data_IF_712552423648
#
_entry.id   IF_712552423648
#
_cell.length_a   1.000
_cell.length_b   1.000
_cell.length_c   1.000
_cell.angle_alpha   90.00
_cell.angle_beta   90.00
_cell.angle_gamma   90.00
#
_symmetry.space_group_name_H-M   'P 1'
#
loop_
_entity.id
_entity.type
_entity.pdbx_description
1 polymer ?
#
# COMPACT_ATOMS: atom_id res chain seq x y z
N UNK A 1 8.15 9.57 19.72
CA UNK A 1 9.64 10.36 20.70
C UNK A 1 9.60 10.00 22.15
N UNK A 2 10.50 8.73 22.08
CA UNK A 2 10.57 9.05 23.88
C UNK A 2 12.04 9.20 24.70
N UNK A 3 12.05 10.16 25.62
CA UNK A 3 13.03 10.51 26.30
C UNK A 3 13.30 9.79 27.51
N UNK A 4 14.47 9.46 27.91
CA UNK A 4 14.61 8.91 29.14
C UNK A 4 15.65 9.83 30.10
N UNK A 5 15.67 9.91 31.33
CA UNK A 5 17.09 10.63 31.56
C UNK A 5 17.75 10.38 31.43
N UNK A 6 19.11 11.25 31.34
CA UNK A 6 20.39 10.96 31.36
C UNK A 6 21.10 9.70 32.42
N UNK A 7 20.25 9.59 34.26
CA UNK A 7 20.48 8.53 35.14
C UNK A 7 19.51 7.02 34.65
N UNK A 8 18.55 7.30 34.27
CA UNK A 8 18.02 6.34 33.99
C UNK A 8 18.80 5.12 32.50
N UNK A 9 19.36 6.09 31.52
CA UNK A 9 20.33 5.40 30.50
C UNK A 9 21.67 4.64 31.12
N UNK A 10 21.50 5.50 32.00
CA UNK A 10 23.51 4.40 32.92
C UNK A 10 22.73 3.59 33.89
N UNK A 11 21.47 3.30 33.97
CA UNK A 11 21.51 2.08 35.39
C UNK A 11 21.62 0.65 34.65
N UNK A 12 22.14 0.09 35.71
CA UNK A 12 22.19 -1.39 34.58
C UNK A 12 21.28 -1.79 35.44
N UNK A 13 20.56 -2.82 34.22
CA UNK A 13 19.04 -3.62 34.74
C UNK A 13 19.71 -5.18 34.52
N UNK A 14 19.14 -5.96 35.50
CA UNK A 14 19.64 -7.16 35.12
C UNK A 14 17.36 -7.73 35.19
N UNK A 15 17.33 -7.60 33.75
CA UNK A 15 16.26 -7.60 33.12
C UNK A 15 16.31 -8.87 31.75
N UNK A 16 15.94 -9.86 31.63
CA UNK A 16 15.70 -10.54 30.25
C UNK A 16 15.99 -10.00 29.45
N UNK A 17 16.43 -10.89 28.32
CA UNK A 17 16.78 -10.12 27.01
C UNK A 17 15.72 -9.66 26.31
N UNK A 18 15.11 -8.77 25.62
CA UNK A 18 14.39 -8.09 24.91
C UNK A 18 13.80 -9.49 23.81
N UNK A 19 12.45 -10.02 23.91
CA UNK A 19 12.15 -10.68 22.81
C UNK A 19 12.30 -10.50 21.27
N UNK A 20 12.91 -11.21 20.46
CA UNK A 20 12.64 -10.72 19.10
C UNK A 20 11.94 -10.18 18.35
N UNK A 21 12.02 -9.23 17.37
CA UNK A 21 11.13 -8.32 16.63
C UNK A 21 9.32 -9.25 16.24
N UNK A 22 9.63 -10.26 15.79
CA UNK A 22 8.33 -10.94 15.24
C UNK A 22 7.95 -11.47 16.51
N UNK A 23 8.27 -11.35 17.72
CA UNK A 23 7.42 -11.49 18.88
C UNK A 23 6.30 -10.51 19.55
N UNK A 24 6.57 -9.57 18.77
CA UNK A 24 6.23 -8.36 19.43
C UNK A 24 5.58 -6.79 18.01
N UNK A 25 6.37 -7.13 17.02
CA UNK A 25 5.62 -6.67 16.00
C UNK A 25 4.64 -6.97 15.46
N UNK A 26 4.01 -6.33 14.81
CA UNK A 26 2.96 -6.48 13.53
C UNK A 26 3.10 -6.52 12.59
N UNK A 27 3.88 -7.10 12.28
CA UNK A 27 4.39 -7.47 10.76
C UNK A 27 3.91 -7.74 9.40
N UNK A 28 2.76 -8.52 9.75
CA UNK A 28 2.27 -9.81 9.03
C UNK A 28 0.77 -9.23 8.56
N UNK A 29 -0.08 -8.63 9.01
CA UNK A 29 -1.30 -8.42 9.06
C UNK A 29 -1.89 -8.38 7.79
N UNK A 30 -2.40 -9.69 7.50
CA UNK A 30 -3.41 -9.87 5.88
C UNK A 30 -4.80 -9.47 6.80
N UNK A 31 -5.56 -9.24 5.08
CA UNK A 31 -7.20 -9.51 5.22
C UNK A 31 -7.10 -10.67 5.62
N UNK A 32 -8.71 -10.86 5.88
CA UNK A 32 -9.20 -12.09 6.33
C UNK A 32 -9.83 -12.89 5.11
N UNK A 33 -10.09 -13.95 5.13
CA UNK A 33 -10.70 -14.70 3.50
C UNK A 33 -11.70 -14.05 3.18
N UNK A 34 -12.94 -13.38 4.29
CA UNK A 34 -14.12 -13.30 3.33
C UNK A 34 -13.69 -11.81 2.76
N UNK A 35 -13.10 -11.03 3.27
CA UNK A 35 -12.84 -10.16 2.95
C UNK A 35 -11.92 -9.71 1.43
N UNK A 36 -10.91 -10.34 1.56
CA UNK A 36 -10.65 -10.85 0.38
C UNK A 36 -11.18 -11.15 -0.89
N UNK A 37 -12.06 -12.16 -0.64
CA UNK A 37 -12.84 -12.98 -1.49
C UNK A 37 -14.34 -11.90 -1.87
N UNK A 38 -14.68 -10.68 -1.16
CA UNK A 38 -15.51 -9.77 -1.75
C UNK A 38 -14.87 -9.21 -2.12
N UNK A 39 -13.88 -8.49 -1.70
CA UNK A 39 -12.99 -7.61 -3.29
C UNK A 39 -12.53 -8.20 -4.15
N UNK A 40 -12.53 -9.18 -4.68
CA UNK A 40 -12.09 -10.14 -5.67
C UNK A 40 -13.74 -10.08 -6.12
N UNK A 41 -14.77 -10.04 -5.93
CA UNK A 41 -15.96 -10.36 -6.53
C UNK A 41 -16.19 -9.01 -6.75
N UNK A 42 -15.75 -7.93 -6.35
CA UNK A 42 -15.80 -6.54 -6.66
C UNK A 42 -15.05 -6.32 -7.86
N UNK A 43 -14.10 -6.85 -7.90
CA UNK A 43 -12.79 -6.69 -8.77
C UNK A 43 -13.96 -7.29 -9.93
N UNK A 44 -13.68 -8.20 -10.36
CA UNK A 44 -14.35 -9.01 -11.02
C UNK A 44 -15.68 -8.57 -11.75
N UNK A 45 -16.90 -7.95 -10.87
CA UNK A 45 -17.99 -7.39 -11.47
C UNK A 45 -17.30 -6.17 -12.09
N UNK A 46 -16.59 -5.34 -11.81
CA UNK A 46 -16.38 -3.89 -12.30
C UNK A 46 -15.54 -3.43 -13.82
N UNK A 47 -16.72 -2.55 -14.76
CA UNK A 47 -16.57 -2.30 -15.88
C UNK A 47 -14.96 -1.50 -16.08
N UNK A 48 -15.02 -0.43 -15.48
CA UNK A 48 -14.31 0.42 -15.32
C UNK A 48 -13.44 0.87 -13.88
N UNK A 49 -12.92 -0.61 -13.48
CA UNK A 49 -11.70 -0.57 -12.21
C UNK A 49 -10.65 0.68 -12.26
N UNK A 50 -10.01 0.92 -11.34
CA UNK A 50 -9.12 2.19 -11.11
C UNK A 50 -8.13 1.27 -9.82
N UNK A 51 -6.49 1.48 -10.16
CA UNK A 51 -5.93 1.16 -8.71
C UNK A 51 -5.49 2.71 -8.47
N UNK A 52 -5.94 2.54 -6.78
CA UNK A 52 -5.07 4.33 -6.37
C UNK A 52 -3.91 3.47 -5.56
N UNK A 53 -2.67 3.93 -5.93
CA UNK A 53 -1.83 3.09 -5.31
C UNK A 53 -1.03 4.53 -4.91
N UNK A 54 -0.55 4.31 -3.51
CA UNK A 54 -0.08 5.42 -2.34
C UNK A 54 1.39 4.84 -1.55
N UNK A 55 1.97 5.55 -1.40
CA UNK A 55 3.82 5.21 -0.78
C UNK A 55 3.48 4.27 -0.04
N UNK A 56 2.47 3.48 0.52
CA UNK A 56 2.44 2.14 1.23
C UNK A 56 2.88 1.10 0.65
N UNK A 57 2.46 0.78 -0.82
CA UNK A 57 3.02 0.03 -1.37
C UNK A 57 4.64 0.42 -1.29
N UNK A 58 5.19 1.02 -1.22
CA UNK A 58 6.77 1.04 -1.92
C UNK A 58 7.38 0.79 0.23
N UNK A 59 6.60 0.99 1.02
CA UNK A 59 6.79 0.91 2.45
C UNK A 59 6.90 -0.48 2.52
N UNK A 60 5.99 -1.03 2.02
CA UNK A 60 5.66 -2.86 2.22
C UNK A 60 6.59 -3.83 1.18
N UNK A 61 7.39 -2.72 0.55
CA UNK A 61 8.11 -3.24 -0.63
C UNK A 61 6.79 -4.70 -1.65
N UNK A 62 5.59 -4.40 -2.18
CA UNK A 62 4.77 -4.85 -2.59
C UNK A 62 4.38 -4.50 -4.31
N UNK A 63 5.63 -3.97 -4.32
CA UNK A 63 5.19 -2.77 -5.82
C UNK A 63 5.15 -4.48 -7.19
N UNK A 64 5.81 -5.54 -7.13
CA UNK A 64 5.87 -6.52 -7.74
C UNK A 64 4.23 -7.36 -7.88
N UNK A 65 3.76 -7.29 -6.69
CA UNK A 65 2.52 -7.55 -6.53
C UNK A 65 1.47 -6.85 -7.26
N UNK A 66 1.37 -5.61 -7.14
CA UNK A 66 0.44 -4.91 -7.52
C UNK A 66 0.83 -4.24 -8.83
N UNK A 67 1.90 -4.76 -9.01
CA UNK A 67 2.26 -4.63 -10.88
C UNK A 67 1.59 -5.74 -11.40
N UNK A 68 1.20 -6.87 -11.07
CA UNK A 68 0.47 -8.41 -11.37
C UNK A 68 -0.95 -8.13 -11.16
N UNK A 69 -1.39 -7.69 -10.08
CA UNK A 69 -3.14 -7.17 -9.78
C UNK A 69 -3.19 -5.97 -11.01
N UNK A 70 -2.26 -4.67 -10.86
CA UNK A 70 -3.07 -4.41 -12.72
C UNK A 70 -2.42 -4.51 -13.78
N UNK A 71 -1.78 -5.81 -14.10
CA UNK A 71 -2.00 -6.19 -15.30
C UNK A 71 -2.94 -7.20 -15.91
N UNK A 72 -3.06 -7.94 -14.32
CA UNK A 72 -4.64 -8.57 -14.56
C UNK A 72 -5.87 -8.35 -14.67
N UNK A 73 -5.99 -6.69 -13.53
CA UNK A 73 -7.05 -6.08 -13.97
C UNK A 73 -6.89 -5.28 -15.18
N UNK A 74 -6.04 -5.17 -16.21
CA UNK A 74 -6.03 -4.23 -16.96
C UNK A 74 -6.75 -2.77 -16.80
N UNK A 75 -6.33 -2.53 -15.50
CA UNK A 75 -6.86 -1.30 -15.19
C UNK A 75 -5.87 -0.21 -15.06
N UNK A 76 -5.89 1.44 -15.28
CA UNK A 76 -5.25 2.42 -15.03
C UNK A 76 -4.88 2.47 -13.48
N UNK A 77 -3.89 2.79 -13.57
CA UNK A 77 -2.90 3.09 -12.00
C UNK A 77 -2.73 4.14 -11.47
N UNK A 78 -3.32 4.92 -10.43
CA UNK A 78 -3.25 6.31 -10.23
C UNK A 78 -2.74 6.41 -9.18
N UNK A 79 -1.76 7.09 -8.70
CA UNK A 79 -0.62 7.20 -7.93
C UNK A 79 -0.33 8.83 -7.42
N UNK A 80 -0.73 8.72 -5.69
CA UNK A 80 -1.12 9.64 -4.94
C UNK A 80 0.16 10.29 -4.60
N UNK A 81 0.50 11.73 -4.45
CA UNK A 81 0.95 12.65 -3.73
C UNK A 81 2.05 12.25 -2.63
N UNK A 82 2.83 11.43 -3.29
CA UNK A 82 3.82 10.51 -2.02
C UNK A 82 5.24 10.34 -2.49
N UNK A 83 5.63 11.05 -3.51
CA UNK A 83 7.45 11.14 -3.88
C UNK A 83 7.14 10.51 -5.01
N UNK A 84 8.61 10.12 -5.39
CA UNK A 84 9.24 9.56 -7.01
C UNK A 84 9.29 8.17 -6.39
N UNK A 85 8.29 7.72 -5.95
CA UNK A 85 7.91 6.20 -5.62
C UNK A 85 7.05 5.97 -7.35
N UNK A 86 7.83 4.77 -7.90
CA UNK A 86 7.67 4.39 -9.13
C UNK A 86 7.10 2.82 -9.05
N UNK A 87 6.44 2.31 -10.06
CA UNK A 87 6.58 0.92 -10.34
C UNK A 87 7.32 0.21 -11.88
N UNK A 88 8.65 -0.01 -11.75
CA UNK A 88 9.05 -0.76 -13.21
C UNK A 88 8.16 -1.34 -14.23
N UNK A 89 7.98 -1.18 -15.04
CA UNK A 89 6.93 -2.31 -16.00
C UNK A 89 5.60 -1.36 -15.49
N UNK A 90 4.83 -0.52 -14.92
CA UNK A 90 3.90 0.26 -14.81
C UNK A 90 3.40 1.64 -15.57
N UNK A 91 4.88 2.27 -16.02
CA UNK A 91 5.20 3.47 -16.53
C UNK A 91 3.91 3.91 -17.29
N UNK A 92 3.90 3.46 -18.60
CA UNK A 92 2.62 3.52 -19.54
C UNK A 92 1.03 3.46 -19.13
N UNK A 93 0.67 2.84 -17.68
CA UNK A 93 -0.73 3.27 -17.41
C UNK A 93 -0.48 3.49 -16.06
N UNK A 94 0.67 4.35 -15.29
CA UNK A 94 0.39 4.93 -13.97
C UNK A 94 0.21 6.74 -14.42
N UNK A 95 -0.46 7.34 -14.17
CA UNK A 95 -0.92 8.45 -13.96
C UNK A 95 -1.13 9.72 -12.49
N UNK A 96 -0.33 10.31 -12.66
CA UNK A 96 -0.34 11.13 -10.71
C UNK A 96 -2.16 11.64 -10.81
N UNK A 97 -2.51 11.40 -9.34
CA UNK A 97 -3.77 11.87 -8.91
C UNK A 97 -3.58 13.49 -9.07
N UNK A 98 -4.90 13.66 -9.24
CA UNK A 98 -4.98 14.79 -9.59
C UNK A 98 -4.20 16.01 -10.73
N UNK A 99 -2.85 15.99 -10.80
CA UNK A 99 -2.42 16.12 -11.72
C UNK A 99 -2.57 15.75 -13.34
N UNK A 100 -3.34 14.86 -13.18
CA UNK A 100 -3.30 14.16 -14.76
C UNK A 100 -4.97 14.30 -15.52
N UNK A 101 -5.11 14.87 -16.15
CA UNK A 101 -6.46 14.70 -17.29
C UNK A 101 -6.86 13.73 -17.62
N UNK A 102 -6.22 12.52 -17.67
CA UNK A 102 -6.58 11.11 -18.22
C UNK A 102 -6.55 10.51 -16.06
N UNK A 103 -5.84 11.09 -15.00
CA UNK A 103 -6.17 10.37 -14.38
C UNK A 103 -7.59 10.90 -13.70
N UNK A 104 -7.62 12.43 -13.69
CA UNK A 104 -8.96 13.01 -13.09
C UNK A 104 -10.45 11.72 -14.20
N UNK A 105 -10.07 11.81 -15.41
CA UNK A 105 -11.35 11.50 -16.16
C UNK A 105 -11.16 9.49 -15.31
N UNK A 106 -10.20 8.63 -15.69
CA UNK A 106 -10.41 7.43 -14.87
C UNK A 106 -11.04 7.51 -13.67
N UNK A 107 -10.99 7.92 -12.91
CA UNK A 107 -11.37 8.49 -11.67
C UNK A 107 -13.06 8.56 -11.55
N UNK A 108 -13.30 9.41 -12.26
CA UNK A 108 -14.98 10.07 -12.73
C UNK A 108 -15.71 8.78 -13.53
N UNK A 109 -15.25 8.24 -14.25
CA UNK A 109 -15.59 7.20 -15.02
C UNK A 109 -15.37 6.25 -14.38
N UNK A 110 -14.75 5.64 -12.84
CA UNK A 110 -14.62 4.41 -12.57
C UNK A 110 -15.63 4.48 -11.62
N UNK A 111 -16.18 2.54 -11.82
CA UNK A 111 -17.23 2.07 -11.10
C UNK A 111 -16.67 1.32 -9.90
N UNK A 112 -15.04 1.60 -9.86
CA UNK A 112 -14.64 0.61 -8.72
C UNK A 112 -13.11 1.20 -8.53
N UNK A 113 -12.73 1.77 -7.12
CA UNK A 113 -11.72 2.22 -6.88
C UNK A 113 -11.18 1.29 -5.78
N UNK A 114 -10.00 0.49 -6.17
CA UNK A 114 -9.31 -0.39 -5.18
C UNK A 114 -7.98 0.28 -4.52
N UNK A 115 -7.79 0.84 -3.51
CA UNK A 115 -6.99 1.67 -2.78
C UNK A 115 -5.58 0.84 -2.10
N UNK A 116 -4.79 0.98 -1.98
CA UNK A 116 -3.63 0.11 -2.04
C UNK A 116 -2.39 1.03 -1.41
N UNK A 117 -2.36 0.82 -0.13
CA UNK A 117 -0.65 1.84 0.46
C UNK A 117 -1.12 3.42 0.37
N UNK A 118 -2.51 3.96 0.45
CA UNK A 118 -3.04 5.35 0.68
C UNK A 118 -4.06 5.40 1.92
#
# INVERSE_FOLDING_TARGET
YIEYPSHVILEELDVPDPLPPNRYRLVNQGAGEREVAEAVALIREAKSPILLVGHGVHTSRTQQEVKELAELMNCPVIQTSGGTSFIPGLQDRTFPYLFSPAANQAVEESDLCVALGT
#
